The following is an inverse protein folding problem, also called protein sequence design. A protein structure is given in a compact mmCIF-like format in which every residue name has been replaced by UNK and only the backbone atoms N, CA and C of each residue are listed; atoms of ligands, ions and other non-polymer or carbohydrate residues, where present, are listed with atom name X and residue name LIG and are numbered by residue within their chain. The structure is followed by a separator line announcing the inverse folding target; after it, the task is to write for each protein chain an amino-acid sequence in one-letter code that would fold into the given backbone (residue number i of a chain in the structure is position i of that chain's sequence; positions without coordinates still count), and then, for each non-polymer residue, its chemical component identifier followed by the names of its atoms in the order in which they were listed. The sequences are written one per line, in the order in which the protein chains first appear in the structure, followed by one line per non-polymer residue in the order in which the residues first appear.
data_IF_270118437578
#
_entry.id   IF_270118437578
#
_cell.length_a   1.000
_cell.length_b   1.000
_cell.length_c   1.000
_cell.angle_alpha   90.00
_cell.angle_beta   90.00
_cell.angle_gamma   90.00
#
_symmetry.space_group_name_H-M   'P 1'
#
loop_
_entity.id
_entity.type
_entity.pdbx_description
1 polymer ?
#
# COMPACT_ATOMS: atom_id res chain seq x y z
N UNK A 1 -6.48 -16.43 -1.75
CA UNK A 1 -5.57 -17.48 -0.84
C UNK A 1 -4.32 -16.79 0.41
N UNK A 2 -4.04 -16.36 1.21
CA UNK A 2 -2.86 -16.13 1.39
C UNK A 2 -2.19 -17.44 1.93
N UNK A 3 -0.96 -17.89 1.48
CA UNK A 3 -0.20 -19.60 1.73
C UNK A 3 -1.20 -20.27 2.05
N UNK A 4 -2.54 -20.71 1.04
CA UNK A 4 -3.55 -21.35 1.37
C UNK A 4 -4.24 -20.99 1.95
N UNK A 5 -4.70 -20.23 3.18
CA UNK A 5 -5.72 -19.95 3.85
C UNK A 5 -6.18 -19.18 3.89
N UNK A 6 -8.04 -18.74 3.87
CA UNK A 6 -9.11 -17.52 3.35
C UNK A 6 -7.98 -16.13 4.82
N UNK A 7 -8.24 -14.77 4.48
CA UNK A 7 -8.54 -14.17 4.99
C UNK A 7 -9.05 -14.08 6.77
N UNK A 8 -10.55 -14.86 6.28
CA UNK A 8 -11.30 -15.05 8.13
C UNK A 8 -10.51 -15.56 8.88
N UNK A 9 -9.79 -16.90 8.08
CA UNK A 9 -8.98 -18.44 9.10
C UNK A 9 -7.68 -17.12 9.55
N UNK A 10 -7.31 -16.37 9.14
CA UNK A 10 -6.39 -15.97 9.87
C UNK A 10 -6.54 -14.21 10.49
N UNK A 11 -7.86 -14.23 10.35
CA UNK A 11 -8.55 -13.14 11.48
C UNK A 11 -8.35 -11.55 10.59
N UNK A 12 -8.40 -11.92 9.73
CA UNK A 12 -8.15 -10.62 8.70
C UNK A 12 -9.48 -9.90 7.69
N UNK A 13 -9.74 -9.39 8.68
CA UNK A 13 -11.36 -8.13 7.29
C UNK A 13 -10.23 -7.94 6.32
N UNK A 14 -10.73 -9.00 5.33
CA UNK A 14 -10.35 -8.57 3.75
C UNK A 14 -11.83 -8.15 2.84
N UNK A 15 -11.56 -7.47 2.01
CA UNK A 15 -12.62 -7.18 1.27
C UNK A 15 -11.79 -6.94 0.21
N UNK A 16 -12.64 -6.66 -1.40
CA UNK A 16 -11.86 -6.52 -2.95
C UNK A 16 -12.71 -5.90 -3.34
N UNK A 17 -12.24 -5.29 -4.81
CA UNK A 17 -13.08 -4.77 -5.93
C UNK A 17 -12.73 -5.82 -6.99
N UNK A 18 -12.88 -5.73 -8.15
CA UNK A 18 -12.46 -6.26 -9.62
C UNK A 18 -11.08 -5.17 -9.78
N UNK A 19 -11.55 -3.93 -10.03
CA UNK A 19 -10.52 -3.03 -9.99
C UNK A 19 -9.68 -2.45 -9.27
N UNK A 20 -9.45 -3.31 -7.75
CA UNK A 20 -8.57 -3.04 -6.81
C UNK A 20 -8.57 -1.80 -6.33
N UNK A 21 -9.67 -0.82 -6.21
CA UNK A 21 -10.02 0.28 -5.72
C UNK A 21 -10.94 0.07 -5.09
N UNK A 22 -10.96 0.90 -3.74
CA UNK A 22 -12.23 1.03 -2.98
C UNK A 22 -13.53 1.83 -3.71
N UNK A 23 -14.73 0.93 -3.31
CA UNK A 23 -15.98 1.59 -3.66
C UNK A 23 -16.97 2.12 -2.54
N UNK A 24 -17.61 2.93 -3.24
CA UNK A 24 -18.88 2.91 -1.90
C UNK A 24 -19.73 2.03 -1.28
N UNK A 25 -19.84 0.38 -1.73
CA UNK A 25 -20.51 -0.68 -1.12
C UNK A 25 -19.27 -0.83 -0.35
N UNK A 26 -18.21 -1.03 -0.29
CA UNK A 26 -16.81 -1.31 0.17
C UNK A 26 -16.98 -0.58 1.44
N UNK A 27 -16.37 0.44 1.58
CA UNK A 27 -16.67 1.65 2.42
C UNK A 27 -17.47 1.57 3.04
N UNK A 28 -18.86 1.52 2.97
CA UNK A 28 -20.25 1.71 3.75
C UNK A 28 -19.86 0.20 4.43
N UNK A 29 -19.91 -1.06 4.34
CA UNK A 29 -19.49 -2.04 4.37
C UNK A 29 -18.67 -2.27 5.85
N UNK A 30 -17.52 -1.20 6.01
CA UNK A 30 -16.42 -1.05 6.73
C UNK A 30 -16.85 0.43 7.58
N UNK A 31 -17.31 1.08 7.47
CA UNK A 31 -17.57 2.28 8.58
C UNK A 31 -18.61 1.34 9.49
N UNK A 32 -19.19 1.14 8.98
CA UNK A 32 -20.52 0.69 9.74
C UNK A 32 -19.81 -0.73 10.77
N UNK A 33 -19.07 -1.31 10.65
CA UNK A 33 -18.57 -2.38 11.37
C UNK A 33 -17.36 -1.50 12.27
N UNK A 34 -16.37 -0.51 12.00
CA UNK A 34 -15.92 0.32 12.14
C UNK A 34 -16.62 1.10 13.53
N UNK A 35 -18.21 1.40 12.74
CA UNK A 35 -18.83 2.30 14.22
C UNK A 35 -19.48 1.58 15.29
N UNK A 36 -19.56 0.00 14.84
CA UNK A 36 -19.99 -1.24 16.06
C UNK A 36 -19.22 -1.29 16.82
N UNK A 37 -17.59 -1.40 16.13
CA UNK A 37 -16.46 -1.55 17.33
C UNK A 37 -16.30 -0.60 18.19
N UNK A 38 -16.26 0.64 17.71
CA UNK A 38 -16.19 1.86 18.34
C UNK A 38 -17.33 1.96 19.53
N UNK A 39 -18.67 1.81 19.12
CA UNK A 39 -19.22 1.56 19.46
C UNK A 39 -19.61 0.74 21.09
N UNK A 40 -19.09 -0.90 20.75
CA UNK A 40 -18.76 -1.41 21.77
C UNK A 40 -17.56 -1.26 22.56
N UNK A 41 -16.53 -0.37 22.05
CA UNK A 41 -15.23 -0.12 23.00
C UNK A 41 -15.78 1.13 23.57
N UNK A 42 -16.98 1.81 23.77
CA UNK A 42 -17.10 3.02 24.07
C UNK A 42 -16.98 4.13 24.08
N UNK A 43 -16.03 4.08 22.88
CA UNK A 43 -15.55 5.35 22.07
C UNK A 43 -16.37 6.11 21.13
N UNK A 44 -15.73 7.16 21.48
CA UNK A 44 -16.07 8.43 20.02
C UNK A 44 -15.45 9.11 19.53
N UNK A 45 -15.31 8.45 18.26
CA UNK A 45 -13.97 9.07 17.05
C UNK A 45 -14.11 10.12 16.16
N UNK A 46 -13.36 11.01 15.88
CA UNK A 46 -13.11 11.84 14.65
C UNK A 46 -12.04 10.81 13.02
N UNK A 47 -13.16 10.62 12.35
CA UNK A 47 -12.29 10.10 11.30
C UNK A 47 -12.02 10.77 9.81
N UNK A 48 -10.76 11.41 9.82
CA UNK A 48 -10.46 12.31 8.92
C UNK A 48 -10.35 11.26 7.21
N UNK A 49 -10.65 11.62 6.35
CA UNK A 49 -10.95 10.94 4.91
C UNK A 49 -10.56 11.94 3.78
N UNK A 50 -9.99 11.55 2.38
CA UNK A 50 -9.80 11.95 1.17
C UNK A 50 -10.99 12.60 0.80
N UNK A 51 -11.38 13.40 0.37
CA UNK A 51 -12.35 13.87 -0.72
C UNK A 51 -12.73 13.36 -1.71
N UNK A 52 -13.12 11.75 -1.38
CA UNK A 52 -13.10 11.17 -2.77
C UNK A 52 -14.93 10.51 -2.53
N UNK A 53 -15.86 10.40 -3.74
CA UNK A 53 -17.41 10.04 -4.13
C UNK A 53 -17.18 8.60 -2.93
N UNK A 54 -15.98 7.73 -3.12
CA UNK A 54 -16.32 5.97 -2.47
C UNK A 54 -16.53 6.36 -1.43
N UNK A 55 -16.69 7.56 -0.80
CA UNK A 55 -15.97 7.93 0.96
C UNK A 55 -17.11 8.79 1.21
N UNK A 56 -18.14 8.88 0.33
CA UNK A 56 -19.61 9.40 1.10
C UNK A 56 -20.20 8.76 2.00
N UNK A 57 -20.73 8.53 3.12
CA UNK A 57 -21.37 7.72 4.16
C UNK A 57 -22.77 8.82 3.81
N UNK A 58 -23.39 8.15 3.94
CA UNK A 58 -24.90 8.28 3.42
C UNK A 58 -26.13 8.35 4.73
N UNK A 59 -25.50 7.52 6.04
CA UNK A 59 -26.13 7.51 6.89
C UNK A 59 -25.91 7.60 7.91
N UNK A 60 -26.18 8.36 9.09
CA UNK A 60 -25.58 8.81 10.16
C UNK A 60 -25.36 7.72 10.95
N UNK A 61 -23.95 7.84 11.83
CA UNK A 61 -22.83 7.11 12.54
C UNK A 61 -23.16 7.47 14.12
N UNK A 62 -23.32 6.96 15.02
CA UNK A 62 -23.82 7.10 16.21
C UNK A 62 -22.34 7.51 17.06
N UNK A 63 -21.21 6.80 16.52
CA UNK A 63 -19.78 7.02 17.78
C UNK A 63 -18.67 7.32 16.48
N UNK A 64 -18.89 7.09 15.10
CA UNK A 64 -17.67 7.98 14.49
C UNK A 64 -17.96 9.09 13.05
N UNK A 65 -17.77 9.69 14.03
CA UNK A 65 -17.97 11.57 12.61
C UNK A 65 -16.38 11.12 11.75
N UNK A 66 -17.61 11.13 10.47
CA UNK A 66 -16.26 11.43 9.61
C UNK A 66 -16.24 13.06 8.87
N UNK A 67 -15.30 13.30 8.70
CA UNK A 67 -14.73 14.99 8.29
C UNK A 67 -14.12 14.39 6.99
N UNK A 68 -14.50 14.88 5.92
CA UNK A 68 -13.24 15.17 4.23
C UNK A 68 -12.85 16.18 4.70
N UNK A 69 -11.25 16.04 4.48
CA UNK A 69 -10.41 17.03 3.84
C UNK A 69 -10.44 17.46 2.95
N UNK A 70 -10.24 18.68 2.55
CA UNK A 70 -10.08 19.82 1.04
C UNK A 70 -9.86 18.64 -0.06
N UNK A 71 -9.80 18.80 -1.31
CA UNK A 71 -9.27 18.00 -1.94
C UNK A 71 -8.16 18.67 -2.52
N UNK A 72 -7.75 19.38 -2.51
CA UNK A 72 -6.15 20.21 -2.61
C UNK A 72 -5.22 19.78 -1.40
N UNK A 73 -5.64 19.44 -0.36
CA UNK A 73 -4.73 19.65 0.93
C UNK A 73 -4.01 18.06 0.53
N UNK A 74 -4.11 17.28 0.05
CA UNK A 74 -3.79 15.90 -0.16
C UNK A 74 -2.32 15.64 0.35
N UNK A 75 -1.87 15.90 -0.08
CA UNK A 75 0.05 16.44 -0.36
C UNK A 75 0.63 16.45 1.23
N UNK A 76 -0.17 17.91 2.22
CA UNK A 76 0.36 18.84 3.20
C UNK A 76 -0.33 17.74 4.47
N UNK A 77 -1.93 17.92 4.16
CA UNK A 77 -2.49 17.69 5.50
C UNK A 77 -3.00 16.07 5.68
N UNK A 78 -2.85 15.27 4.51
CA UNK A 78 -2.93 13.89 4.98
C UNK A 78 -1.92 13.58 5.60
N UNK A 79 -2.03 12.66 7.12
CA UNK A 79 -1.18 11.83 7.76
C UNK A 79 -0.97 10.49 7.16
N UNK A 80 -1.72 10.13 6.97
CA UNK A 80 -1.71 9.00 6.10
C UNK A 80 -0.52 8.98 5.09
N UNK A 81 -0.75 9.88 4.10
CA UNK A 81 0.10 10.74 3.11
C UNK A 81 1.95 10.83 3.66
N UNK A 82 1.86 11.96 4.32
CA UNK A 82 3.00 12.44 4.40
C UNK A 82 3.76 11.14 6.23
N UNK A 83 2.73 10.46 7.10
CA UNK A 83 3.82 10.13 8.58
C UNK A 83 3.30 8.79 8.04
N UNK A 84 2.97 7.68 6.79
CA UNK A 84 2.88 6.49 6.86
C UNK A 84 3.55 6.21 5.28
N UNK A 85 2.63 6.91 4.05
CA UNK A 85 3.29 6.24 2.61
C UNK A 85 4.36 6.44 2.89
N UNK A 86 4.66 8.55 2.78
CA UNK A 86 5.63 8.70 1.81
C UNK A 86 7.39 8.09 2.98
N UNK A 87 7.33 7.96 4.42
CA UNK A 87 8.59 6.91 5.14
C UNK A 87 7.93 5.41 4.36
N UNK A 88 7.30 4.74 4.03
CA UNK A 88 6.88 3.25 3.60
C UNK A 88 7.74 3.54 1.71
N UNK A 89 7.24 4.31 1.26
CA UNK A 89 7.38 5.03 0.06
C UNK A 89 9.29 4.64 -0.33
N UNK A 90 9.89 5.95 0.60
CA UNK A 90 11.18 6.04 0.51
C UNK A 90 12.15 5.26 1.19
N UNK A 91 11.48 4.26 1.89
CA UNK A 91 12.41 3.30 2.04
C UNK A 91 11.97 2.23 1.14
N UNK A 92 11.13 1.75 0.59
CA UNK A 92 11.69 1.20 -0.67
C UNK A 92 12.29 1.26 -1.44
N UNK A 93 11.63 2.54 -2.04
CA UNK A 93 12.97 2.97 -3.34
C UNK A 93 14.44 3.01 -3.22
N UNK A 94 14.63 3.00 -1.54
CA UNK A 94 16.26 2.59 -0.85
C UNK A 94 16.75 1.29 -1.20
N UNK A 95 15.91 0.41 -1.09
CA UNK A 95 15.79 -1.00 -0.79
C UNK A 95 15.93 -1.39 -2.80
N UNK A 96 14.99 -0.67 -3.15
CA UNK A 96 15.26 -1.04 -4.59
C UNK A 96 16.52 -0.69 -5.31
N UNK A 97 16.89 0.53 -5.05
CA UNK A 97 18.02 1.20 -5.26
C UNK A 97 19.12 0.22 -5.45
N UNK A 98 19.07 -0.19 -3.79
CA UNK A 98 20.88 -0.70 -3.26
C UNK A 98 20.75 -2.24 -4.46
N UNK A 99 19.53 -2.85 -4.05
CA UNK A 99 19.46 -4.36 -5.05
C UNK A 99 19.82 -3.92 -6.64
N UNK A 100 19.64 -2.87 -7.24
CA UNK A 100 20.05 -2.63 -8.88
C UNK A 100 21.49 -1.83 -8.83
N UNK A 101 22.14 -1.65 -7.84
CA UNK A 101 23.47 -1.38 -7.39
C UNK A 101 24.10 -2.49 -7.24
N UNK A 102 23.70 -3.69 -6.68
CA UNK A 102 24.15 -4.55 -6.46
C UNK A 102 24.64 -5.68 -7.45
N UNK A 103 23.41 -5.54 -8.34
CA UNK A 103 23.39 -6.68 -9.61
C UNK A 103 24.02 -6.00 -10.68
N UNK A 104 24.37 -4.55 -10.82
CA UNK A 104 25.02 -4.32 -11.74
C UNK A 104 26.42 -4.20 -11.40
N UNK A 105 26.59 -3.99 -10.18
CA UNK A 105 28.59 -4.67 -9.93
C UNK A 105 28.35 -5.99 -9.99
N UNK A 106 27.43 -6.65 -9.90
CA UNK A 106 27.96 -8.13 -10.62
C UNK A 106 27.67 -8.37 -11.83
N UNK A 107 27.04 -7.55 -12.54
CA UNK A 107 26.83 -7.60 -14.26
C UNK A 107 28.49 -7.22 -14.79
N UNK A 108 28.82 -6.07 -14.23
CA UNK A 108 30.61 -6.02 -14.74
C UNK A 108 31.54 -6.88 -14.59
N UNK A 109 31.51 -7.67 -13.26
CA UNK A 109 32.48 -8.12 -12.79
C UNK A 109 32.09 -9.66 -14.05
N UNK A 110 30.86 -10.06 -14.27
CA UNK A 110 30.82 -11.11 -15.32
C UNK A 110 31.40 -10.58 -16.69
N UNK A 111 31.50 -9.51 -16.99
CA UNK A 111 31.53 -9.00 -18.67
C UNK A 111 33.20 -8.80 -18.47
N UNK A 112 34.16 -8.44 -17.18
CA UNK A 112 34.86 -8.29 -17.27
C UNK A 112 35.93 -9.88 -17.63
N UNK A 113 34.83 -11.20 -17.20
CA UNK A 113 35.70 -12.31 -17.51
C UNK A 113 35.52 -13.15 -18.97
N UNK A 114 34.42 -12.47 -19.77
CA UNK A 114 33.42 -12.98 -20.29
C UNK A 114 33.16 -11.81 -21.74
N UNK A 115 33.71 -11.73 -22.54
CA UNK A 115 33.27 -10.66 -23.46
C UNK A 115 32.11 -11.07 -24.26
N UNK A 116 30.92 -9.55 -23.49
CA UNK A 116 29.74 -10.14 -23.74
C UNK A 116 28.35 -9.54 -24.59
N UNK A 117 28.24 -10.13 -25.53
CA UNK A 117 27.85 -9.80 -26.73
C UNK A 117 26.27 -9.22 -26.46
N UNK A 118 26.00 -9.12 -25.00
CA UNK A 118 24.61 -8.67 -24.73
C UNK A 118 23.92 -7.69 -23.83
N UNK A 119 25.00 -6.92 -23.52
CA UNK A 119 24.73 -5.82 -22.16
C UNK A 119 23.36 -5.50 -22.01
N UNK A 120 22.90 -5.04 -23.03
CA UNK A 120 22.29 -3.94 -23.03
C UNK A 120 20.92 -4.61 -22.84
N UNK A 121 20.27 -5.76 -23.05
CA UNK A 121 19.35 -6.46 -22.74
C UNK A 121 19.42 -7.08 -21.11
N UNK A 122 20.59 -7.56 -20.58
CA UNK A 122 21.20 -7.77 -19.66
C UNK A 122 20.67 -6.24 -18.47
N UNK A 123 21.20 -4.93 -19.11
CA UNK A 123 20.54 -3.71 -18.12
C UNK A 123 19.45 -3.48 -17.86
N UNK A 124 18.46 -3.83 -18.85
CA UNK A 124 16.74 -3.86 -18.93
C UNK A 124 16.65 -4.39 -17.62
N UNK A 125 16.95 -5.73 -17.68
CA UNK A 125 16.43 -7.14 -16.73
C UNK A 125 17.19 -6.33 -15.71
N UNK A 126 17.73 -5.52 -14.62
CA UNK A 126 18.20 -5.12 -13.59
C UNK A 126 17.29 -4.54 -12.70
N UNK A 127 16.07 -3.73 -13.95
CA UNK A 127 14.59 -2.93 -13.06
C UNK A 127 13.41 -3.81 -13.36
N UNK A 128 13.45 -5.38 -13.80
CA UNK A 128 12.82 -6.25 -13.70
C UNK A 128 12.80 -6.76 -11.62
N UNK A 129 11.55 -6.55 -11.12
CA UNK A 129 11.79 -6.95 -9.69
C UNK A 129 10.11 -8.17 -9.39
N UNK A 130 10.78 -9.21 -9.48
CA UNK A 130 9.93 -10.47 -9.03
C UNK A 130 8.43 -10.01 -8.27
N UNK A 131 7.44 -9.85 -7.71
CA UNK A 131 6.78 -9.53 -6.70
C UNK A 131 6.94 -10.35 -5.52
N UNK A 132 7.68 -11.03 -5.38
CA UNK A 132 8.03 -12.18 -3.85
C UNK A 132 9.60 -11.06 -3.80
N UNK A 133 10.14 -10.60 -4.35
CA UNK A 133 11.23 -9.63 -4.30
C UNK A 133 10.71 -8.20 -3.32
N UNK A 134 9.49 -7.82 -4.30
CA UNK A 134 9.31 -6.11 -3.95
C UNK A 134 8.26 -6.92 -2.36
N UNK A 135 7.42 -7.63 -1.83
CA UNK A 135 6.80 -7.90 -0.65
C UNK A 135 8.15 -8.21 0.31
N UNK A 136 9.15 -8.87 0.03
CA UNK A 136 10.19 -9.23 0.76
C UNK A 136 10.41 -7.56 1.28
N UNK A 137 11.03 -6.51 0.12
CA UNK A 137 11.18 -4.93 0.23
C UNK A 137 10.60 -4.64 1.36
N UNK A 138 8.77 -4.76 1.47
CA UNK A 138 7.88 -4.26 1.98
C UNK A 138 7.92 -4.54 3.31
N UNK A 139 8.19 -5.94 3.94
CA UNK A 139 8.31 -6.43 5.06
C UNK A 139 9.87 -5.55 5.64
N UNK A 140 10.53 -5.03 5.13
CA UNK A 140 11.59 -4.06 5.63
C UNK A 140 11.49 -2.49 5.53
N UNK A 141 10.64 -2.08 5.12
CA UNK A 141 10.47 -1.13 4.50
C UNK A 141 9.58 -0.05 6.05
#
# INVERSE_FOLDING_TARGET
MLGGKTAEELGIQYANAAKGWINTELFTNWIERFNEKMKSEGRHVLLLLENVSSHRVTEPLSNVTVKMLPSNATSFLQPQDAGIIQPFKSKLERLKTLYIVGKFEELLGKAAEVGNENVETQVESLYTVDVLQAIQWAQEA
#
